data_IF_080923733071
#
_entry.id   IF_080923733071
#
_cell.length_a   1.000
_cell.length_b   1.000
_cell.length_c   1.000
_cell.angle_alpha   90.00
_cell.angle_beta   90.00
_cell.angle_gamma   90.00
#
_symmetry.space_group_name_H-M   'P 1'
#
loop_
_entity.id
_entity.type
_entity.pdbx_description
1 polymer ?
#
# COMPACT_ATOMS: atom_id res chain seq x y z
N UNK A 1 -21.02 16.23 -11.55
CA UNK A 1 -20.04 16.07 -12.60
C UNK A 1 -19.97 14.48 -13.24
N UNK A 2 -20.56 14.28 -14.73
CA UNK A 2 -20.57 13.11 -15.20
C UNK A 2 -18.58 12.29 -15.09
N UNK A 3 -18.30 11.54 -14.53
CA UNK A 3 -17.12 10.55 -14.30
C UNK A 3 -16.91 10.20 -15.87
N UNK A 4 -16.35 10.63 -16.74
CA UNK A 4 -16.24 10.10 -18.05
C UNK A 4 -15.01 8.47 -17.80
N UNK A 5 -15.50 7.68 -17.54
CA UNK A 5 -15.58 6.42 -16.73
C UNK A 5 -13.56 6.56 -16.73
N UNK A 6 -13.55 6.35 -15.04
CA UNK A 6 -12.21 5.74 -14.84
C UNK A 6 -12.44 4.00 -14.61
N UNK A 7 -11.63 3.55 -15.46
CA UNK A 7 -11.54 1.85 -15.83
C UNK A 7 -11.01 1.48 -14.69
N UNK A 8 -9.77 1.94 -14.75
CA UNK A 8 -8.73 1.24 -13.15
C UNK A 8 -8.08 2.62 -12.27
N UNK A 9 -8.11 2.09 -11.38
CA UNK A 9 -6.69 2.68 -10.24
C UNK A 9 -5.87 2.28 -9.62
N UNK A 10 -4.57 2.64 -9.45
CA UNK A 10 -3.32 2.02 -8.46
C UNK A 10 -3.19 3.37 -7.56
N UNK A 11 -3.08 2.95 -6.23
CA UNK A 11 -2.97 4.10 -4.61
C UNK A 11 -2.17 3.43 -3.93
N UNK A 12 -1.13 4.22 -3.40
CA UNK A 12 -0.22 4.04 -2.00
C UNK A 12 -0.46 5.27 -1.44
N UNK A 13 -1.78 5.07 -0.60
CA UNK A 13 -1.39 6.92 0.15
C UNK A 13 -0.40 6.57 1.56
N UNK A 14 0.06 7.67 1.88
CA UNK A 14 1.20 8.22 2.80
C UNK A 14 1.06 7.09 3.65
N UNK A 15 2.80 6.20 4.02
CA UNK A 15 2.62 5.45 4.82
C UNK A 15 2.90 6.52 6.19
N UNK A 16 4.00 7.06 5.88
CA UNK A 16 4.29 7.74 7.54
C UNK A 16 3.82 7.58 8.54
N UNK A 17 2.48 8.15 8.85
CA UNK A 17 1.45 8.11 9.63
C UNK A 17 1.20 6.64 10.06
N UNK A 18 0.95 5.55 8.87
CA UNK A 18 0.68 4.02 9.30
C UNK A 18 1.20 3.44 9.26
N UNK A 19 2.54 3.69 9.72
CA UNK A 19 3.62 2.36 9.65
C UNK A 19 4.50 2.52 10.87
N UNK A 20 4.56 1.25 11.36
CA UNK A 20 5.46 0.53 12.62
C UNK A 20 6.71 1.28 13.02
N UNK A 21 7.41 1.58 12.04
CA UNK A 21 8.54 1.78 11.56
C UNK A 21 9.02 3.09 12.82
N UNK A 22 7.73 3.56 13.51
CA UNK A 22 7.95 4.67 14.30
C UNK A 22 7.70 4.35 15.76
N UNK A 23 7.44 3.15 16.22
CA UNK A 23 7.16 2.72 16.94
C UNK A 23 8.39 1.15 17.61
N UNK A 24 9.26 1.83 16.65
CA UNK A 24 10.47 0.58 16.70
C UNK A 24 11.11 0.99 18.12
N UNK A 25 11.37 -0.37 18.87
CA UNK A 25 12.53 1.13 19.52
C UNK A 25 14.02 0.81 19.18
N UNK A 26 14.52 2.49 19.66
CA UNK A 26 15.40 2.60 18.90
C UNK A 26 16.73 2.39 19.94
N UNK A 27 18.12 2.71 19.83
CA UNK A 27 19.51 2.91 20.28
C UNK A 27 18.88 4.59 21.21
N UNK A 28 19.51 4.35 22.72
CA UNK A 28 19.04 5.35 23.56
C UNK A 28 20.05 6.70 23.59
N UNK A 29 20.62 6.81 22.50
CA UNK A 29 21.22 8.00 22.12
C UNK A 29 20.62 8.32 20.67
N UNK A 30 19.83 7.82 19.93
CA UNK A 30 19.44 8.02 18.70
C UNK A 30 17.79 9.19 19.15
N UNK A 31 17.31 10.19 18.38
CA UNK A 31 16.09 10.89 17.96
C UNK A 31 15.50 10.26 17.68
N UNK A 32 14.67 9.05 18.12
CA UNK A 32 13.36 8.83 17.18
C UNK A 32 12.14 9.01 16.77
N UNK A 33 11.77 8.92 15.14
CA UNK A 33 10.72 9.73 15.16
C UNK A 33 9.62 9.10 15.75
N UNK A 34 9.01 10.47 16.48
CA UNK A 34 7.40 10.58 16.58
C UNK A 34 6.58 9.97 16.59
N UNK A 35 6.22 8.92 16.99
CA UNK A 35 4.78 8.37 16.28
C UNK A 35 3.60 9.53 16.36
N UNK A 36 3.19 9.60 14.78
CA UNK A 36 2.26 10.47 14.85
C UNK A 36 0.61 10.34 14.87
N UNK A 37 0.69 9.42 15.64
CA UNK A 37 -1.08 9.02 16.09
C UNK A 37 -1.16 8.64 17.24
N UNK A 38 0.03 9.16 18.24
CA UNK A 38 -0.26 9.59 19.95
C UNK A 38 -1.14 10.64 19.95
N UNK A 39 -1.16 11.19 21.42
CA UNK A 39 -1.76 11.97 21.85
C UNK A 39 -0.11 12.83 21.91
N UNK A 40 -0.31 14.62 21.78
CA UNK A 40 0.64 15.64 21.74
C UNK A 40 1.46 15.98 20.49
N UNK A 41 0.66 15.88 19.45
CA UNK A 41 1.36 16.57 18.59
C UNK A 41 1.75 18.15 17.75
N UNK A 42 3.06 17.78 17.18
CA UNK A 42 3.00 19.31 17.06
C UNK A 42 2.05 19.64 15.98
N UNK A 43 2.01 20.92 15.33
CA UNK A 43 1.04 21.80 14.57
C UNK A 43 1.71 21.19 13.03
N UNK A 44 2.77 21.01 12.96
CA UNK A 44 3.60 19.88 11.71
C UNK A 44 2.95 18.71 11.05
N UNK A 45 3.20 18.09 12.64
CA UNK A 45 2.60 17.00 12.40
C UNK A 45 1.30 16.32 12.27
N UNK A 46 0.18 17.13 13.08
CA UNK A 46 -0.96 17.30 13.05
C UNK A 46 -1.01 17.72 10.84
N UNK A 47 -0.74 18.57 10.52
CA UNK A 47 -0.98 18.67 9.14
C UNK A 47 -0.38 17.75 8.32
N UNK A 48 0.53 17.14 8.45
CA UNK A 48 1.31 15.65 7.99
C UNK A 48 -0.23 14.66 7.92
N UNK A 49 -0.45 14.04 9.59
CA UNK A 49 -1.63 13.22 9.71
C UNK A 49 -2.83 13.86 9.11
N UNK A 50 -3.11 14.87 8.75
CA UNK A 50 -4.52 15.25 8.40
C UNK A 50 -4.02 15.29 6.39
N UNK A 51 -3.23 15.35 6.01
CA UNK A 51 -2.96 15.42 4.58
C UNK A 51 -3.15 13.72 4.40
N UNK A 52 -2.18 12.76 4.94
CA UNK A 52 -2.51 11.14 5.02
C UNK A 52 -4.08 10.45 5.34
N UNK A 53 -4.50 11.23 5.92
CA UNK A 53 -6.02 10.70 6.03
C UNK A 53 -6.43 11.44 4.83
N UNK A 54 -6.71 12.43 3.77
CA UNK A 54 -7.48 13.25 3.14
C UNK A 54 -6.59 12.05 1.92
N UNK A 55 -5.54 11.27 1.58
CA UNK A 55 -5.18 11.18 0.60
C UNK A 55 -5.09 9.44 0.90
N UNK A 56 -5.77 9.12 2.03
CA UNK A 56 -6.87 7.30 1.99
C UNK A 56 -7.63 8.06 1.73
N UNK A 57 -8.46 8.76 2.09
CA UNK A 57 -9.90 8.95 2.33
C UNK A 57 -9.98 8.58 0.15
N UNK A 58 -9.10 9.62 -0.05
CA UNK A 58 -9.12 9.47 -1.68
C UNK A 58 -9.08 8.62 -2.42
N UNK A 59 -8.13 7.60 -1.54
CA UNK A 59 -7.76 6.37 -2.25
C UNK A 59 -9.23 5.10 -2.06
N UNK A 60 -9.64 5.19 -0.90
CA UNK A 60 -10.97 4.31 -0.53
C UNK A 60 -11.41 5.16 -1.42
N UNK A 61 -12.11 6.38 -2.14
CA UNK A 61 -12.87 7.13 -2.40
C UNK A 61 -12.99 6.54 -3.93
N UNK A 62 -11.72 6.35 -4.35
CA UNK A 62 -12.10 6.21 -6.01
C UNK A 62 -11.89 4.49 -5.69
N UNK A 63 -11.40 3.60 -4.57
CA UNK A 63 -11.74 2.09 -4.60
C UNK A 63 -13.54 2.02 -4.57
N UNK A 64 -13.91 2.84 -4.14
CA UNK A 64 -15.40 2.67 -3.62
C UNK A 64 -16.36 2.44 -5.21
N UNK A 65 -15.80 4.04 -5.94
CA UNK A 65 -16.45 4.24 -7.27
C UNK A 65 -16.42 3.40 -8.16
N UNK A 66 -15.00 2.46 -7.80
CA UNK A 66 -14.71 1.72 -8.65
C UNK A 66 -15.86 -0.07 -8.35
N UNK A 67 -15.93 0.45 -7.49
CA UNK A 67 -16.77 -0.89 -7.10
C UNK A 67 -18.34 -0.70 -7.30
N UNK A 68 -18.82 0.79 -7.56
CA UNK A 68 -19.96 0.56 -8.18
C UNK A 68 -19.75 0.99 -10.12
N UNK A 69 -18.79 1.60 -10.47
CA UNK A 69 -18.85 1.13 -11.73
C UNK A 69 -18.42 -0.02 -12.39
N UNK A 70 -17.88 -0.97 -12.21
CA UNK A 70 -17.23 -2.13 -12.77
C UNK A 70 -15.99 -1.76 -13.02
N UNK A 71 -15.28 -0.92 -12.87
CA UNK A 71 -13.95 -0.94 -12.69
C UNK A 71 -12.97 -1.88 -11.92
N UNK A 72 -11.80 -1.95 -11.94
CA UNK A 72 -10.63 -2.71 -11.05
C UNK A 72 -9.49 -1.56 -9.89
N UNK A 73 -9.35 -2.08 -8.86
CA UNK A 73 -8.54 -0.91 -8.38
C UNK A 73 -7.52 -2.02 -7.53
N UNK A 74 -5.92 -1.12 -6.97
CA UNK A 74 -5.37 -1.41 -6.14
C UNK A 74 -4.79 -0.47 -5.39
N UNK A 75 -4.75 -0.51 -3.94
CA UNK A 75 -4.93 0.23 -2.44
C UNK A 75 -3.20 -0.85 -2.30
N UNK A 76 -2.04 -0.21 -2.08
CA UNK A 76 -1.03 -0.64 -1.70
C UNK A 76 -0.72 0.42 -0.19
N UNK A 77 -0.37 -0.60 0.49
CA UNK A 77 0.34 0.05 1.76
C UNK A 77 0.85 -1.28 2.69
N UNK A 78 2.04 -0.91 3.80
CA UNK A 78 2.73 -1.55 4.42
C UNK A 78 1.93 -2.27 5.21
N UNK A 79 2.40 -3.91 5.21
CA UNK A 79 1.35 -4.97 5.82
C UNK A 79 1.32 -4.45 7.34
N UNK A 80 0.46 -4.98 8.20
CA UNK A 80 0.22 -4.91 9.55
C UNK A 80 1.23 -5.90 10.16
N UNK A 81 2.20 -4.91 10.94
CA UNK A 81 3.40 -5.78 11.86
C UNK A 81 3.23 -6.95 12.64
N UNK A 82 3.03 -7.95 12.28
CA UNK A 82 2.42 -8.90 13.03
C UNK A 82 3.24 -9.56 13.87
N UNK A 83 4.45 -9.23 13.62
CA UNK A 83 5.76 -9.97 13.85
C UNK A 83 6.30 -8.69 15.28
N UNK A 84 5.94 -7.45 15.41
CA UNK A 84 6.33 -6.54 16.33
C UNK A 84 5.75 -6.49 17.96
N UNK A 85 6.24 -6.29 19.04
CA UNK A 85 5.49 -6.39 19.87
C UNK A 85 4.56 -5.46 20.25
N UNK A 86 4.48 -4.24 19.71
CA UNK A 86 3.60 -3.22 20.04
C UNK A 86 2.46 -2.97 18.97
N UNK A 87 2.49 -4.59 18.12
CA UNK A 87 1.75 -4.57 17.14
C UNK A 87 -0.10 -3.96 17.12
N UNK A 88 -0.71 -4.19 18.61
CA UNK A 88 -2.12 -3.71 18.76
C UNK A 88 -1.99 -2.42 18.83
N UNK A 89 -0.83 -1.53 19.37
CA UNK A 89 -1.40 0.20 19.39
C UNK A 89 -0.92 0.77 18.32
N UNK A 90 0.31 -0.48 17.17
CA UNK A 90 0.66 0.61 16.15
C UNK A 90 -0.19 0.93 14.68
N UNK A 91 0.06 1.95 14.00
CA UNK A 91 -1.28 2.30 13.39
C UNK A 91 -0.97 1.54 12.13
N UNK A 92 -2.38 0.99 11.09
CA UNK A 92 -1.96 0.46 10.24
C UNK A 92 -3.81 0.86 9.50
N UNK A 93 -3.58 0.87 8.40
CA UNK A 93 -5.03 1.39 6.95
C UNK A 93 -5.46 0.18 7.42
N UNK A 94 -4.74 -1.28 7.41
CA UNK A 94 -5.54 -2.47 7.58
C UNK A 94 -6.75 -2.81 9.16
N UNK A 95 -6.86 -2.16 9.94
CA UNK A 95 -7.33 -2.08 11.00
C UNK A 95 -8.82 -1.22 10.96
N UNK A 96 -8.70 -0.15 10.02
CA UNK A 96 -9.60 0.97 9.57
C UNK A 96 -11.05 -0.42 9.44
N UNK A 97 -12.16 0.13 9.82
CA UNK A 97 -13.54 -0.39 9.28
C UNK A 97 -13.80 0.16 8.15
N UNK A 98 -13.56 1.36 7.55
CA UNK A 98 -13.81 1.18 6.18
C UNK A 98 -12.99 0.39 5.51
N UNK A 99 -11.65 0.40 5.53
CA UNK A 99 -10.55 -0.86 5.14
C UNK A 99 -11.35 -2.14 4.66
N UNK A 100 -11.79 -2.20 6.04
CA UNK A 100 -12.66 -3.66 6.71
C UNK A 100 -13.48 -4.22 5.45
N UNK A 101 -14.59 -2.98 5.34
CA UNK A 101 -15.22 -3.11 4.52
C UNK A 101 -15.20 -3.07 2.96
N UNK A 102 -14.26 -2.44 2.28
CA UNK A 102 -13.39 -1.98 1.15
C UNK A 102 -13.30 -3.71 0.88
N UNK A 103 -12.72 -4.05 1.51
CA UNK A 103 -11.99 -5.83 1.86
C UNK A 103 -12.86 -6.83 1.52
N UNK A 104 -14.38 -6.78 2.48
CA UNK A 104 -15.42 -7.37 2.30
C UNK A 104 -15.81 -7.19 1.34
N UNK A 105 -15.93 -6.30 0.23
CA UNK A 105 -16.99 -6.21 -1.31
C UNK A 105 -16.46 -7.03 -1.90
N UNK A 106 -17.61 -7.58 -2.63
CA UNK A 106 -17.56 -8.86 -3.75
C UNK A 106 -16.67 -8.30 -4.73
N UNK A 107 -15.56 -9.26 -5.03
CA UNK A 107 -14.77 -9.59 -6.10
C UNK A 107 -13.38 -8.58 -5.40
N UNK A 108 -13.28 -8.20 -4.16
CA UNK A 108 -12.16 -7.42 -3.43
C UNK A 108 -11.51 -8.71 -2.59
N UNK A 109 -10.11 -8.50 -2.58
CA UNK A 109 -9.07 -9.05 -2.34
C UNK A 109 -7.84 -8.58 -1.38
N UNK A 110 -7.79 -9.26 -0.37
CA UNK A 110 -6.56 -8.84 0.58
C UNK A 110 -5.01 -9.93 -0.20
N UNK A 111 -3.98 -9.05 -0.96
CA UNK A 111 -2.95 -9.72 -1.08
C UNK A 111 -1.94 -9.25 -0.05
N UNK A 112 -1.48 -10.30 0.44
CA UNK A 112 -0.15 -9.78 1.55
C UNK A 112 1.36 -10.80 0.99
N UNK A 113 2.38 -10.37 0.95
CA UNK A 113 3.65 -10.47 0.41
C UNK A 113 4.57 -10.10 0.22
N UNK A 114 5.73 -10.20 0.63
CA UNK A 114 7.06 -9.36 0.97
C UNK A 114 7.76 -8.40 -0.18
N UNK A 115 7.97 -7.51 -0.63
CA UNK A 115 8.51 -6.99 -1.88
C UNK A 115 9.98 -6.85 -2.01
N UNK A 116 11.04 -8.31 -0.91
CA UNK A 116 11.69 -8.12 -1.18
C UNK A 116 11.99 -9.60 -2.03
N UNK A 117 10.42 -10.27 -2.44
CA UNK A 117 10.82 -11.13 -3.38
C UNK A 117 10.91 -10.64 -5.09
N UNK A 118 10.63 -9.22 -4.79
CA UNK A 118 10.82 -8.49 -6.32
C UNK A 118 11.93 -7.56 -6.46
N UNK A 119 12.93 -7.68 -5.06
CA UNK A 119 14.14 -6.69 -5.40
C UNK A 119 14.14 -6.01 -4.46
N UNK A 120 13.14 -5.44 -3.66
CA UNK A 120 14.00 -4.79 -2.77
C UNK A 120 14.71 -4.79 -1.68
N UNK A 121 15.00 -3.98 -0.98
CA UNK A 121 16.71 -3.77 -0.66
C UNK A 121 16.84 -4.49 1.23
N UNK A 122 15.43 -4.68 1.41
CA UNK A 122 14.85 -5.46 2.37
C UNK A 122 13.66 -6.37 2.53
N UNK A 123 13.08 -6.68 4.02
CA UNK A 123 12.18 -7.11 4.49
C UNK A 123 10.80 -6.13 4.45
N UNK A 124 10.29 -5.91 3.54
CA UNK A 124 9.37 -5.05 3.24
C UNK A 124 8.00 -5.59 3.17
N UNK A 125 7.07 -6.30 4.15
CA UNK A 125 5.74 -6.95 3.79
C UNK A 125 4.95 -5.89 3.74
N UNK A 126 3.62 -5.99 2.67
CA UNK A 126 3.09 -5.36 2.19
C UNK A 126 1.75 -5.81 1.56
N UNK A 127 0.64 -5.27 1.65
CA UNK A 127 -0.63 -5.98 1.92
C UNK A 127 -1.31 -5.18 0.25
N UNK A 128 -2.16 -5.58 -0.75
CA UNK A 128 -2.78 -4.92 -1.33
C UNK A 128 -3.74 -5.05 -1.85
N UNK A 129 -4.94 -4.52 -1.14
CA UNK A 129 -6.34 -3.76 -1.30
C UNK A 129 -6.61 -3.96 -2.83
N UNK A 130 -7.06 -5.00 -3.87
CA UNK A 130 -7.39 -5.56 -5.06
C UNK A 130 -8.96 -5.42 -5.08
N UNK A 131 -9.28 -5.05 -6.21
CA UNK A 131 -10.71 -5.27 -6.88
C UNK A 131 -10.66 -5.68 -8.18
N UNK A 132 -10.82 -6.30 -8.71
CA UNK A 132 -11.28 -7.60 -9.49
C UNK A 132 -10.18 -7.78 -10.68
N UNK A 133 -9.27 -7.97 -9.76
CA UNK A 133 -7.87 -8.43 -10.30
C UNK A 133 -7.00 -9.78 -10.30
N UNK A 134 -8.22 -10.98 -10.49
CA UNK A 134 -8.10 -12.14 -10.18
C UNK A 134 -6.54 -12.74 -10.55
N UNK A 135 -5.58 -12.27 -11.10
CA UNK A 135 -4.62 -12.65 -12.13
C UNK A 135 -3.22 -12.11 -11.14
N UNK A 136 -3.85 -10.86 -10.45
CA UNK A 136 -2.48 -10.14 -9.61
C UNK A 136 -1.73 -11.29 -8.65
N UNK A 137 -2.58 -12.04 -7.93
CA UNK A 137 -2.39 -12.68 -7.00
C UNK A 137 -0.80 -13.57 -7.82
N UNK A 138 -1.49 -13.86 -8.51
CA UNK A 138 0.06 -15.14 -9.90
C UNK A 138 1.17 -14.28 -9.89
N UNK A 139 1.03 -13.18 -10.32
CA UNK A 139 1.99 -11.74 -10.44
C UNK A 139 3.13 -12.09 -9.70
N UNK A 140 1.97 -11.17 -8.51
CA UNK A 140 2.93 -10.52 -7.53
C UNK A 140 3.62 -11.78 -6.45
N UNK A 141 3.22 -13.22 -6.22
CA UNK A 141 3.53 -14.19 -5.73
C UNK A 141 4.97 -14.88 -6.28
N UNK A 142 5.13 -14.45 -7.48
CA UNK A 142 6.24 -14.85 -8.11
C UNK A 142 7.17 -13.66 -8.89
N UNK A 143 8.58 -14.03 -8.79
CA UNK A 143 9.79 -13.51 -8.80
C UNK A 143 9.13 -13.29 -10.57
N UNK A 144 9.16 -11.92 -11.02
CA UNK A 144 9.20 -11.53 -12.55
C UNK A 144 10.57 -11.36 -12.59
N UNK A 145 10.82 -12.68 -13.84
CA UNK A 145 12.80 -12.44 -13.73
C UNK A 145 14.09 -12.18 -13.08
N UNK A 146 15.13 -12.48 -12.94
CA UNK A 146 16.35 -12.74 -13.11
C UNK A 146 16.70 -12.40 -11.37
N UNK A 147 15.34 -12.53 -11.13
CA UNK A 147 15.98 -11.77 -9.10
C UNK A 147 16.16 -13.38 -8.45
N UNK A 148 17.21 -13.70 -7.55
CA UNK A 148 16.65 -14.55 -6.11
C UNK A 148 16.49 -14.03 -5.47
N UNK A 149 15.33 -14.24 -4.02
CA UNK A 149 15.16 -14.14 -3.24
C UNK A 149 15.71 -14.24 -2.34
N UNK A 150 16.28 -13.56 -1.76
CA UNK A 150 17.01 -13.19 -0.74
C UNK A 150 15.78 -12.82 0.76
N UNK A 151 16.11 -14.12 1.83
CA UNK A 151 15.48 -13.84 2.97
C UNK A 151 15.83 -13.24 4.16
N UNK A 152 15.53 -12.16 4.04
CA UNK A 152 16.09 -10.80 4.97
C UNK A 152 15.27 -11.19 6.10
N UNK A 153 15.07 -11.22 7.07
CA UNK A 153 14.49 -10.54 8.56
C UNK A 153 13.66 -9.91 8.59
N UNK A 154 12.48 -9.45 9.15
CA UNK A 154 11.65 -8.38 9.09
C UNK A 154 12.46 -7.15 9.96
N UNK A 155 11.82 -5.92 10.09
CA UNK A 155 12.46 -4.81 10.48
C UNK A 155 14.00 -4.77 9.97
N UNK A 156 14.77 -5.18 9.53
CA UNK A 156 16.21 -4.38 8.31
C UNK A 156 16.23 -3.62 7.54
N UNK A 157 14.63 -2.87 7.81
CA UNK A 157 14.62 -1.43 6.96
C UNK A 157 14.43 -0.83 8.21
N UNK A 158 14.33 -0.95 9.37
CA UNK A 158 14.18 0.24 10.97
C UNK A 158 15.55 0.65 11.05
N UNK A 159 15.54 1.99 11.41
CA UNK A 159 16.68 2.52 11.94
C UNK A 159 17.31 3.27 11.35
N UNK A 160 18.96 3.65 11.82
CA UNK A 160 19.84 4.18 10.70
C UNK A 160 20.74 3.75 9.70
N UNK A 161 21.65 3.97 8.93
CA UNK A 161 22.50 3.30 8.24
C UNK A 161 23.78 3.85 8.70
N UNK A 162 25.11 3.20 8.76
CA UNK A 162 26.38 3.51 9.31
C UNK A 162 26.63 5.34 8.72
N UNK A 163 26.04 5.52 7.62
CA UNK A 163 26.27 7.18 7.10
C UNK A 163 25.21 8.01 7.56
N UNK A 164 24.56 7.45 8.96
CA UNK A 164 23.77 8.19 9.86
C UNK A 164 22.24 8.49 8.72
N UNK A 165 21.77 7.84 7.22
CA UNK A 165 20.67 7.90 6.76
C UNK A 165 19.52 6.91 7.16
N UNK A 166 18.34 6.81 7.10
CA UNK A 166 17.73 6.38 7.26
C UNK A 166 17.01 4.79 6.31
N UNK A 167 17.17 3.51 6.82
CA UNK A 167 17.59 2.73 6.23
C UNK A 167 15.81 2.37 5.67
N UNK A 168 14.57 3.09 5.71
CA UNK A 168 13.61 2.77 5.08
C UNK A 168 13.67 3.77 4.09
N UNK A 169 14.70 4.70 3.98
CA UNK A 169 14.95 5.43 2.91
C UNK A 169 14.90 4.97 1.21
N UNK A 170 15.65 3.73 0.79
CA UNK A 170 15.84 3.16 -0.78
C UNK A 170 14.49 2.42 -0.25
N UNK A 171 13.80 2.05 0.35
CA UNK A 171 12.26 1.38 0.57
C UNK A 171 11.54 2.25 0.18
N UNK A 172 11.00 3.28 -0.28
CA UNK A 172 10.31 3.99 -1.22
C UNK A 172 9.92 3.78 -1.70
N UNK A 173 11.02 3.18 -3.18
CA UNK A 173 10.43 3.04 -4.28
C UNK A 173 9.99 2.01 -4.51
N UNK A 174 9.00 1.89 -5.44
CA UNK A 174 8.81 0.60 -5.74
C UNK A 174 9.61 -0.30 -6.47
N UNK A 175 9.99 -2.11 -6.53
CA UNK A 175 10.78 -2.66 -7.17
C UNK A 175 10.03 -2.86 -8.32
N UNK A 176 10.92 -2.87 -9.71
CA UNK A 176 10.48 -2.74 -11.28
C UNK A 176 9.92 -3.90 -11.25
N UNK A 177 10.37 -5.22 -10.63
CA UNK A 177 9.96 -6.57 -11.01
C UNK A 177 7.85 -5.90 -10.17
N UNK A 178 7.50 -5.70 -9.13
CA UNK A 178 6.96 -5.96 -8.88
C UNK A 178 5.79 -4.46 -9.50
N UNK A 179 6.14 -3.38 -10.18
CA UNK A 179 5.30 -2.40 -11.05
C UNK A 179 5.21 -3.52 -12.15
N UNK A 180 6.06 -4.19 -12.75
CA UNK A 180 5.51 -4.90 -13.92
C UNK A 180 4.60 -6.43 -13.43
N UNK A 181 4.40 -6.56 -12.52
CA UNK A 181 3.74 -7.66 -12.34
C UNK A 181 2.05 -7.18 -12.16
N UNK A 182 1.66 -5.82 -11.12
CA UNK A 182 0.88 -5.14 -11.14
C UNK A 182 0.34 -4.51 -12.58
N UNK A 183 1.32 -4.01 -13.63
CA UNK A 183 1.16 -3.52 -14.76
C UNK A 183 0.42 -4.66 -15.72
N UNK A 184 1.11 -5.68 -15.40
CA UNK A 184 0.51 -7.06 -16.47
C UNK A 184 -1.06 -7.52 -16.19
N UNK A 185 -1.40 -7.57 -14.79
CA UNK A 185 -2.56 -7.60 -14.25
C UNK A 185 -3.69 -6.68 -14.33
N UNK A 186 -3.15 -5.16 -14.50
CA UNK A 186 -4.45 -4.43 -14.73
C UNK A 186 -4.42 -4.14 -16.23
N UNK A 187 -3.47 -4.31 -17.16
CA UNK A 187 -3.83 -4.82 -18.44
C UNK A 187 -4.16 -5.80 -19.09
N UNK A 188 -3.74 -6.82 -18.57
CA UNK A 188 -4.85 -7.87 -18.87
C UNK A 188 -6.51 -7.82 -18.60
N UNK A 189 -6.56 -7.25 -18.08
CA UNK A 189 -8.49 -6.91 -17.66
C UNK A 189 -8.76 -5.83 -18.33
N UNK A 190 -8.18 -4.80 -18.76
CA UNK A 190 -8.58 -3.76 -19.68
C UNK A 190 -8.54 -4.09 -20.99
N UNK A 191 -8.00 -4.92 -21.25
CA UNK A 191 -8.20 -5.45 -22.52
C UNK A 191 -9.64 -6.78 -22.87
N UNK A 192 -10.20 -7.08 -21.62
CA UNK A 192 -11.32 -7.93 -21.68
C UNK A 192 -12.46 -6.81 -21.32
N UNK A 193 -12.27 -6.21 -20.90
CA UNK A 193 -13.39 -5.45 -20.00
C UNK A 193 -14.20 -4.06 -21.45
N UNK A 194 -15.21 -4.76 -21.46
CA UNK A 194 -16.09 -3.79 -23.16
C UNK A 194 -15.85 -2.19 -22.62
N UNK A 195 -15.26 -1.61 -24.07
CA UNK A 195 -15.03 0.07 -23.79
C UNK A 195 -16.13 -0.16 -25.15
N UNK A 196 -17.45 0.50 -24.13
CA UNK A 196 -18.22 1.16 -25.09
C UNK A 196 -17.60 2.65 -25.29
N UNK A 197 -17.08 3.24 -26.77
CA UNK A 197 -16.60 4.46 -26.59
C UNK A 197 -18.35 5.60 -26.80
N UNK A 198 -19.55 4.78 -26.92
CA UNK A 198 -20.83 5.32 -27.04
C UNK A 198 -21.86 5.17 -26.65
N UNK A 199 -21.43 4.46 -25.28
CA UNK A 199 -22.66 4.36 -24.17
C UNK A 199 -22.90 5.42 -23.34
N UNK A 200 -24.56 5.85 -24.03
CA UNK A 200 -25.10 6.96 -23.79
C UNK A 200 -25.03 6.90 -21.88
N UNK A 201 -24.66 8.46 -21.68
CA UNK A 201 -24.69 8.81 -20.06
C UNK A 201 -26.48 8.57 -20.09
N UNK A 202 -26.87 7.89 -19.01
CA UNK A 202 -28.27 7.85 -18.81
C UNK A 202 -28.33 9.07 -17.76
N UNK A 203 -28.57 9.59 -18.20
CA UNK A 203 -29.34 11.28 -16.87
C UNK A 203 -29.78 10.98 -16.08
#
# INVERSE_FOLDING_TARGET
VAIRRAIGSLQGPPCESWTIARFAEFEQDLKAPQPLRLASLSERHLKQVHLANVLLQVAHTFYLALVASGGFSVTEHPAEAKWHPRQDIAPSIWKLDETKLLAGADSSEILTFNQSIHGSVGSKPTSLLCLRLPTLRYYVRRAQCDFVPCVRRPGGLIGRADDGSWRTAPAKEYPPSLCRAIARAMVALAMVVPHDPYAPVET
#
